data_IF_410382805341
#
_entry.id   IF_410382805341
#
_cell.length_a   1.000
_cell.length_b   1.000
_cell.length_c   1.000
_cell.angle_alpha   90.00
_cell.angle_beta   90.00
_cell.angle_gamma   90.00
#
_symmetry.space_group_name_H-M   'P 1'
#
loop_
_entity.id
_entity.type
_entity.pdbx_description
1 polymer ?
#
# COMPACT_ATOMS: atom_id res chain seq x y z
N UNK A 1 7.67 -24.67 20.15
CA UNK A 1 6.33 -24.72 20.54
C UNK A 1 6.24 -22.94 20.53
N UNK A 2 7.12 -22.13 21.37
CA UNK A 2 6.63 -20.86 21.12
C UNK A 2 6.29 -20.16 19.76
N UNK A 3 6.75 -20.41 18.76
CA UNK A 3 6.40 -19.64 17.39
C UNK A 3 5.00 -19.99 17.22
N UNK A 4 4.37 -21.43 17.25
CA UNK A 4 3.22 -21.48 16.98
C UNK A 4 2.12 -20.98 18.09
N UNK A 5 2.40 -20.40 19.13
CA UNK A 5 1.74 -20.03 19.79
C UNK A 5 1.21 -18.16 19.64
N UNK A 6 2.78 -18.03 19.15
CA UNK A 6 2.86 -16.43 18.56
C UNK A 6 1.46 -16.29 17.32
N UNK A 7 1.96 -17.17 16.36
CA UNK A 7 1.19 -17.27 14.94
C UNK A 7 -0.31 -17.05 15.54
N UNK A 8 -0.40 -18.51 16.49
CA UNK A 8 -1.93 -18.58 16.68
C UNK A 8 -2.56 -17.30 17.99
N UNK A 9 -1.89 -16.59 18.37
CA UNK A 9 -2.31 -15.69 19.08
C UNK A 9 -2.51 -14.34 18.18
N UNK A 10 -2.07 -13.86 17.11
CA UNK A 10 -2.00 -13.19 15.65
C UNK A 10 -3.04 -13.32 15.13
N UNK A 11 -3.24 -14.41 14.25
CA UNK A 11 -4.25 -15.07 13.81
C UNK A 11 -5.98 -15.18 14.98
N UNK A 12 -6.00 -15.12 16.04
CA UNK A 12 -7.09 -15.11 16.68
C UNK A 12 -7.38 -13.46 17.11
N UNK A 13 -6.47 -12.65 17.29
CA UNK A 13 -6.60 -11.30 17.75
C UNK A 13 -6.97 -10.18 16.53
N UNK A 14 -6.38 -11.07 15.03
CA UNK A 14 -7.15 -10.25 13.70
C UNK A 14 -8.76 -11.08 13.40
N UNK A 15 -8.71 -12.07 13.50
CA UNK A 15 -10.07 -12.74 13.34
C UNK A 15 -11.02 -12.06 14.60
N UNK A 16 -10.69 -11.78 15.86
CA UNK A 16 -11.56 -10.89 16.23
C UNK A 16 -11.70 -9.99 16.13
N UNK A 17 -10.90 -9.13 15.51
CA UNK A 17 -10.67 -7.81 15.09
C UNK A 17 -11.62 -7.35 13.63
N UNK A 18 -11.40 -8.72 12.78
CA UNK A 18 -12.47 -8.92 11.46
C UNK A 18 -14.25 -9.18 11.95
N UNK A 19 -14.14 -9.87 13.11
CA UNK A 19 -15.51 -10.45 13.11
C UNK A 19 -16.37 -9.64 14.45
N UNK A 20 -15.68 -9.48 15.30
CA UNK A 20 -16.12 -8.33 16.58
C UNK A 20 -16.26 -7.22 16.32
N UNK A 21 -14.99 -6.88 16.13
CA UNK A 21 -14.54 -5.24 16.40
C UNK A 21 -14.89 -4.50 15.51
N UNK A 22 -14.36 -4.77 13.80
CA UNK A 22 -15.11 -4.04 12.78
C UNK A 22 -16.18 -4.08 12.46
N UNK A 23 -17.29 -5.16 13.23
CA UNK A 23 -18.37 -4.85 13.50
C UNK A 23 -19.34 -4.06 14.15
N UNK A 24 -18.64 -4.00 15.03
CA UNK A 24 -18.72 -3.03 16.56
C UNK A 24 -18.66 -1.51 15.57
N UNK A 25 -17.78 -1.41 15.21
CA UNK A 25 -17.28 0.48 14.80
C UNK A 25 -18.50 0.21 14.03
N UNK A 26 -17.93 -0.45 12.24
CA UNK A 26 -19.33 -0.41 11.57
C UNK A 26 -20.93 -0.31 11.90
N UNK A 27 -21.33 -1.04 12.76
CA UNK A 27 -23.07 -0.83 13.12
C UNK A 27 -22.91 0.22 14.29
N UNK A 28 -21.86 0.34 15.32
CA UNK A 28 -22.22 1.30 16.53
C UNK A 28 -21.68 2.87 16.66
N UNK A 29 -20.45 2.54 16.03
CA UNK A 29 -19.92 3.65 16.02
C UNK A 29 -20.30 4.80 14.47
N UNK A 30 -19.72 4.39 13.49
CA UNK A 30 -20.20 4.89 12.14
C UNK A 30 -21.41 4.79 11.42
N UNK A 31 -22.26 3.63 12.15
CA UNK A 31 -23.67 3.91 11.50
C UNK A 31 -23.95 3.09 9.83
N UNK A 32 -23.05 2.69 9.52
CA UNK A 32 -23.35 2.61 8.14
C UNK A 32 -24.51 2.37 7.72
N UNK A 33 -25.20 3.11 6.65
CA UNK A 33 -26.53 2.92 6.03
C UNK A 33 -26.27 1.71 4.92
N UNK A 34 -26.65 0.66 4.84
CA UNK A 34 -27.12 -0.28 3.61
C UNK A 34 -27.29 0.53 2.26
N UNK A 35 -27.99 1.19 2.03
CA UNK A 35 -28.83 1.83 1.29
C UNK A 35 -27.88 2.89 0.71
N UNK A 36 -26.96 3.31 1.18
CA UNK A 36 -25.78 4.66 0.88
C UNK A 36 -25.51 4.00 -0.65
N UNK A 37 -25.55 5.17 -1.35
CA UNK A 37 -25.21 4.80 -2.80
C UNK A 37 -23.79 5.71 -2.78
N UNK A 38 -22.55 4.82 -3.05
CA UNK A 38 -21.38 5.23 -3.06
C UNK A 38 -21.20 6.30 -4.24
N UNK A 39 -19.94 7.40 -4.13
CA UNK A 39 -19.71 8.40 -4.98
C UNK A 39 -19.38 7.95 -6.14
N UNK A 40 -18.87 6.86 -6.71
CA UNK A 40 -18.66 5.93 -7.92
C UNK A 40 -20.09 5.98 -9.00
N UNK A 41 -20.93 5.16 -7.98
CA UNK A 41 -22.37 5.07 -8.68
C UNK A 41 -23.12 6.01 -8.75
N UNK A 42 -23.06 6.73 -7.60
CA UNK A 42 -23.72 8.21 -7.54
C UNK A 42 -23.53 9.23 -9.02
N UNK A 43 -21.93 9.50 -8.74
CA UNK A 43 -21.40 10.58 -10.03
C UNK A 43 -20.90 9.92 -11.24
N UNK A 44 -21.20 8.61 -11.58
CA UNK A 44 -20.24 7.62 -12.46
C UNK A 44 -20.33 8.49 -14.10
N UNK A 45 -18.74 8.54 -14.12
CA UNK A 45 -18.77 9.55 -15.71
C UNK A 45 -17.63 8.80 -16.44
N UNK A 46 -17.42 7.39 -16.18
CA UNK A 46 -16.45 6.37 -16.42
C UNK A 46 -14.68 7.13 -16.41
N UNK A 47 -14.46 8.29 -15.90
CA UNK A 47 -13.37 8.75 -15.80
C UNK A 47 -12.49 8.46 -14.31
N UNK A 48 -13.84 9.80 -13.49
CA UNK A 48 -13.36 10.07 -12.19
C UNK A 48 -13.84 9.25 -10.82
N UNK A 49 -15.55 8.40 -11.25
CA UNK A 49 -15.72 8.01 -10.52
C UNK A 49 -16.14 6.74 -11.85
N UNK A 50 -15.67 5.77 -11.03
CA UNK A 50 -16.24 4.21 -12.01
C UNK A 50 -16.13 3.35 -10.75
N UNK A 51 -17.46 3.13 -10.70
CA UNK A 51 -17.26 1.72 -9.92
C UNK A 51 -16.50 0.41 -9.83
N UNK A 52 -16.24 0.03 -9.51
CA UNK A 52 -15.17 -0.88 -8.98
C UNK A 52 -15.48 -2.14 -8.20
N UNK A 53 -15.13 -3.79 -9.03
CA UNK A 53 -15.46 -4.88 -8.39
C UNK A 53 -14.35 -4.54 -7.04
N UNK A 54 -15.51 -5.03 -6.02
CA UNK A 54 -14.49 -5.06 -4.44
C UNK A 54 -13.31 -5.90 -4.42
N UNK A 55 -13.12 -6.89 -4.72
CA UNK A 55 -11.72 -7.23 -4.68
C UNK A 55 -10.78 -6.93 -5.62
N UNK A 56 -10.76 -5.95 -6.84
CA UNK A 56 -9.62 -4.85 -7.22
C UNK A 56 -9.72 -3.86 -6.41
N UNK A 57 -10.70 -3.48 -6.04
CA UNK A 57 -10.92 -2.06 -4.95
C UNK A 57 -10.03 -2.65 -3.85
N UNK A 58 -10.08 -3.65 -3.19
CA UNK A 58 -9.82 -4.30 -1.61
C UNK A 58 -7.81 -4.23 -2.49
N UNK A 59 -7.85 -5.09 -3.39
CA UNK A 59 -6.05 -5.66 -3.79
C UNK A 59 -5.07 -4.34 -3.81
N UNK A 60 -5.78 -3.33 -4.31
CA UNK A 60 -5.94 -1.77 -4.72
C UNK A 60 -4.99 -1.25 -3.06
N UNK A 61 -6.17 -1.35 -2.20
CA UNK A 61 -6.28 -0.81 -1.00
C UNK A 61 -4.90 -1.33 -0.18
N UNK A 62 -4.92 -2.92 -0.48
CA UNK A 62 -4.06 -3.73 0.71
C UNK A 62 -2.62 -3.32 -0.19
N UNK A 63 -2.01 -3.39 -1.65
CA UNK A 63 -1.35 -2.73 -1.94
C UNK A 63 -0.85 -1.70 -1.46
N UNK A 64 -1.40 -0.69 -1.68
CA UNK A 64 -1.12 0.73 -1.41
C UNK A 64 -0.56 1.44 0.05
N UNK A 65 -1.44 -0.12 1.09
CA UNK A 65 -0.89 0.37 2.46
C UNK A 65 0.10 -0.69 2.87
N UNK A 66 0.37 -1.66 2.36
CA UNK A 66 1.67 -2.61 2.22
C UNK A 66 3.09 -2.15 2.07
N UNK A 67 3.33 -1.15 2.26
CA UNK A 67 4.41 -0.01 1.22
C UNK A 67 5.52 -0.28 2.61
N UNK A 68 6.90 -0.04 2.29
CA UNK A 68 7.90 -0.25 3.53
C UNK A 68 7.81 -0.30 4.92
N UNK A 69 7.08 0.42 5.30
CA UNK A 69 6.72 0.69 6.48
C UNK A 69 6.19 -0.80 7.25
N UNK A 70 5.19 -1.48 6.74
CA UNK A 70 4.58 -2.52 7.30
C UNK A 70 5.56 -3.42 7.43
N UNK A 71 6.69 -3.73 6.66
CA UNK A 71 7.40 -5.02 6.22
C UNK A 71 8.56 -4.60 7.15
N UNK A 72 9.16 -3.73 6.52
CA UNK A 72 10.50 -3.37 7.92
C UNK A 72 10.64 -2.88 9.32
N UNK A 73 9.23 -2.01 9.98
CA UNK A 73 8.97 -2.16 11.07
C UNK A 73 8.71 -3.44 12.11
N UNK A 74 7.81 -3.98 11.81
CA UNK A 74 8.02 -5.44 12.88
C UNK A 74 9.18 -5.96 12.91
N UNK A 75 10.37 -5.76 11.28
CA UNK A 75 11.37 -6.60 12.03
C UNK A 75 12.57 -5.65 12.86
N UNK A 76 12.02 -4.08 12.55
CA UNK A 76 13.26 -3.83 13.23
C UNK A 76 12.62 -3.57 14.92
N UNK A 77 11.19 -3.75 14.91
CA UNK A 77 10.68 -3.96 16.86
C UNK A 77 11.09 -4.93 17.01
N UNK A 78 11.30 -6.09 16.63
CA UNK A 78 11.82 -7.69 17.03
C UNK A 78 13.09 -7.22 17.37
N UNK A 79 14.08 -6.23 17.27
CA UNK A 79 14.88 -5.70 17.77
C UNK A 79 15.09 -5.59 18.87
N UNK A 80 14.07 -4.62 19.56
CA UNK A 80 13.64 -4.65 21.08
C UNK A 80 12.61 -5.57 21.96
N UNK A 81 12.64 -6.92 21.20
CA UNK A 81 11.91 -7.38 21.74
C UNK A 81 10.49 -8.42 21.03
N UNK A 82 10.54 -9.50 21.07
CA UNK A 82 9.20 -9.78 20.04
C UNK A 82 8.06 -9.75 21.18
N UNK A 83 7.69 -9.33 22.22
CA UNK A 83 6.25 -9.42 22.72
C UNK A 83 6.08 -7.77 22.55
N UNK A 84 6.67 -7.16 22.39
CA UNK A 84 6.08 -5.35 22.28
C UNK A 84 6.00 -5.55 20.72
N UNK A 85 6.78 -6.79 19.85
CA UNK A 85 6.57 -6.34 18.11
C UNK A 85 5.36 -6.97 17.91
N UNK A 86 5.18 -7.85 18.61
CA UNK A 86 3.54 -9.04 18.61
C UNK A 86 2.49 -8.11 18.94
N UNK A 87 2.79 -7.49 20.15
CA UNK A 87 1.06 -6.70 20.58
C UNK A 87 1.10 -5.61 19.75
N UNK A 88 2.32 -5.08 19.31
CA UNK A 88 2.00 -3.75 18.18
C UNK A 88 1.28 -3.79 16.84
N UNK A 89 1.66 -5.27 16.31
CA UNK A 89 1.29 -6.01 15.28
C UNK A 89 -0.18 -6.17 14.88
N UNK A 90 -0.62 -6.79 16.30
CA UNK A 90 -1.82 -7.01 16.54
C UNK A 90 -2.77 -6.00 17.11
N UNK A 91 -2.56 -5.35 17.55
CA UNK A 91 -3.24 -4.40 18.77
C UNK A 91 -3.31 -2.64 18.25
N UNK A 92 -2.18 -2.97 17.75
CA UNK A 92 -1.96 -1.52 16.82
C UNK A 92 -2.90 -1.80 15.24
N UNK A 93 -2.68 -2.77 14.63
CA UNK A 93 -3.42 -3.18 13.32
C UNK A 93 -5.12 -2.98 13.64
N UNK A 94 -5.43 -3.27 14.96
CA UNK A 94 -6.58 -3.38 14.92
C UNK A 94 -7.46 -2.53 15.44
N UNK A 95 -6.86 -1.78 16.61
CA UNK A 95 -7.22 -0.61 17.44
C UNK A 95 -6.97 0.93 16.67
N UNK A 96 -5.82 1.57 15.97
CA UNK A 96 -5.25 1.80 15.58
C UNK A 96 -5.51 2.20 13.72
N UNK A 97 -4.51 1.62 13.63
CA UNK A 97 -4.25 1.44 11.88
C UNK A 97 -5.93 1.47 11.57
N UNK A 98 -6.59 0.05 11.89
CA UNK A 98 -8.31 -0.09 10.73
C UNK A 98 -9.12 0.79 11.20
N UNK A 99 -8.97 1.66 12.56
CA UNK A 99 -10.07 2.52 12.69
C UNK A 99 -9.29 3.64 11.87
N UNK A 100 -8.41 3.77 11.91
CA UNK A 100 -7.82 5.26 11.11
C UNK A 100 -8.86 5.21 9.56
N UNK A 101 -7.93 3.92 9.04
CA UNK A 101 -8.22 3.90 6.97
C UNK A 101 -9.66 3.36 7.46
N UNK A 102 -10.73 2.91 8.35
CA UNK A 102 -12.06 2.55 8.05
C UNK A 102 -12.82 4.52 8.30
N UNK A 103 -12.31 4.89 9.53
CA UNK A 103 -12.29 6.43 9.30
C UNK A 103 -12.03 7.31 7.93
N UNK A 104 -11.23 7.26 7.63
CA UNK A 104 -11.04 8.08 6.56
C UNK A 104 -11.65 7.31 4.59
N UNK A 105 -12.12 6.21 4.90
CA UNK A 105 -12.91 5.52 3.99
C UNK A 105 -14.24 6.39 3.99
N UNK A 106 -14.24 6.27 5.30
CA UNK A 106 -16.15 6.77 5.59
C UNK A 106 -16.08 8.04 5.67
N UNK A 107 -15.27 9.05 6.11
CA UNK A 107 -15.16 10.19 5.77
C UNK A 107 -15.04 10.51 4.25
N UNK A 108 -14.01 10.29 3.76
CA UNK A 108 -14.50 10.50 2.03
C UNK A 108 -15.21 10.12 1.47
N UNK A 109 -15.92 8.98 1.51
CA UNK A 109 -17.51 8.50 0.86
C UNK A 109 -18.24 9.54 1.12
N UNK A 110 -18.28 10.09 2.37
CA UNK A 110 -19.63 10.98 2.59
C UNK A 110 -19.64 12.38 2.06
N UNK A 111 -18.21 12.54 1.47
CA UNK A 111 -17.61 14.03 1.13
C UNK A 111 -17.39 13.37 -0.82
N UNK A 112 -17.95 13.00 -1.49
CA UNK A 112 -17.65 12.80 -3.15
C UNK A 112 -16.40 12.65 -3.19
N UNK A 113 -16.01 11.62 -2.57
CA UNK A 113 -14.49 11.23 -2.91
C UNK A 113 -13.24 12.15 -2.02
N UNK A 114 -13.68 12.93 -1.47
CA UNK A 114 -12.72 14.00 -1.29
C UNK A 114 -11.46 13.56 -0.54
N UNK A 115 -10.30 13.61 -0.83
CA UNK A 115 -8.80 13.86 0.11
C UNK A 115 -9.09 14.37 1.30
N UNK A 116 -8.62 13.53 2.63
CA UNK A 116 -8.85 14.16 3.73
C UNK A 116 -7.99 15.51 4.06
N UNK A 117 -7.22 15.79 3.22
CA UNK A 117 -6.72 17.50 3.02
C UNK A 117 -7.41 18.35 2.56
N UNK A 118 -8.72 17.89 1.61
CA UNK A 118 -9.77 18.70 0.66
C UNK A 118 -10.71 19.00 1.91
N UNK A 119 -10.86 17.78 2.62
CA UNK A 119 -12.11 17.69 3.85
C UNK A 119 -12.19 18.32 4.68
N UNK A 120 -10.84 19.01 4.97
CA UNK A 120 -10.23 19.83 6.14
C UNK A 120 -10.73 21.29 6.18
N UNK A 121 -11.42 21.39 4.63
CA UNK A 121 -11.99 22.76 4.98
C UNK A 121 -13.19 22.72 5.11
N UNK A 122 -14.11 22.02 4.78
CA UNK A 122 -15.51 22.13 4.72
C UNK A 122 -15.88 22.03 6.74
N UNK A 123 -14.51 21.17 7.13
CA UNK A 123 -14.50 21.18 8.61
C UNK A 123 -13.72 21.79 9.16
N UNK A 124 -12.78 22.43 9.67
CA UNK A 124 -11.94 22.93 9.99
C UNK A 124 -12.11 24.95 9.25
N UNK A 125 -11.90 24.84 8.31
CA UNK A 125 -11.85 26.08 7.20
C UNK A 125 -10.49 26.57 6.09
N UNK A 126 -10.71 26.64 5.66
CA UNK A 126 -9.58 26.99 4.36
C UNK A 126 -8.35 27.27 4.63
N UNK A 127 -7.83 28.27 5.89
CA UNK A 127 -6.39 28.52 7.02
C UNK A 127 -6.17 26.95 6.76
N UNK A 128 -6.43 26.34 7.62
CA UNK A 128 -6.02 24.79 7.93
C UNK A 128 -5.63 24.01 6.74
N UNK A 129 -6.97 24.03 5.95
CA UNK A 129 -6.86 22.80 5.05
C UNK A 129 -5.14 23.03 3.97
N UNK A 130 -5.11 24.66 3.84
CA UNK A 130 -3.37 25.58 3.56
C UNK A 130 -2.59 24.55 4.27
N UNK A 131 -2.85 24.49 5.36
CA UNK A 131 -1.69 24.65 6.42
C UNK A 131 -1.17 22.82 6.41
N UNK A 132 -2.79 22.19 6.05
CA UNK A 132 -3.19 20.46 6.26
C UNK A 132 -2.44 20.16 4.38
N UNK A 133 -2.76 20.99 3.73
CA UNK A 133 -1.76 20.66 2.10
C UNK A 133 -0.69 20.44 1.87
N UNK A 134 0.02 21.54 3.26
CA UNK A 134 1.83 21.76 3.39
C UNK A 134 2.26 20.74 3.96
N UNK A 135 1.86 20.50 4.92
CA UNK A 135 1.89 18.88 5.76
C UNK A 135 2.32 17.21 5.03
N UNK A 136 1.07 17.72 4.38
CA UNK A 136 0.84 16.11 3.68
C UNK A 136 1.76 16.34 2.06
N UNK A 137 2.04 17.49 1.75
CA UNK A 137 3.48 17.54 0.77
C UNK A 137 4.98 17.11 1.31
N UNK A 138 5.14 17.43 2.36
CA UNK A 138 6.30 17.21 2.89
C UNK A 138 7.01 16.48 3.70
N UNK A 139 5.43 15.47 4.10
CA UNK A 139 5.19 14.02 4.87
C UNK A 139 5.13 13.25 3.35
N UNK A 140 4.59 13.59 2.01
CA UNK A 140 4.97 12.75 0.75
C UNK A 140 6.18 12.65 0.47
N UNK A 141 6.76 13.89 0.57
CA UNK A 141 8.46 14.35 0.03
C UNK A 141 9.04 12.99 1.04
N UNK A 142 9.18 13.15 2.36
CA UNK A 142 9.68 12.48 3.10
C UNK A 142 10.00 10.63 3.04
N UNK A 143 8.56 10.65 2.76
CA UNK A 143 7.94 9.07 2.14
C UNK A 143 8.83 8.39 1.37
N UNK A 144 8.79 9.56 0.32
CA UNK A 144 9.54 9.48 -0.99
C UNK A 144 10.64 9.17 -1.04
N UNK A 145 11.27 9.87 -0.13
CA UNK A 145 12.71 9.76 0.09
C UNK A 145 12.75 8.72 0.68
N UNK A 146 12.52 7.99 2.09
CA UNK A 146 12.99 6.84 2.71
C UNK A 146 12.40 5.69 1.56
N UNK A 147 11.78 5.73 0.80
CA UNK A 147 11.18 4.19 0.02
C UNK A 147 12.15 4.31 -0.94
N UNK A 148 12.70 5.43 -1.31
CA UNK A 148 14.02 5.54 -2.39
C UNK A 148 15.51 4.80 -1.83
N UNK A 149 15.40 5.21 -0.46
CA UNK A 149 16.55 4.59 0.38
C UNK A 149 16.27 2.90 0.76
N UNK A 150 15.27 2.53 0.86
CA UNK A 150 14.84 1.65 1.54
C UNK A 150 14.95 0.48 0.29
N UNK A 151 14.64 0.68 -0.65
CA UNK A 151 14.38 -0.12 -1.78
C UNK A 151 16.07 -0.28 -2.65
N UNK A 152 16.60 1.13 -2.55
CA UNK A 152 18.02 1.05 -3.43
C UNK A 152 18.95 -0.15 -2.13
N UNK A 153 19.00 0.08 -0.93
CA UNK A 153 19.60 -0.40 0.14
C UNK A 153 19.21 -2.75 -0.19
N UNK A 154 17.49 -2.46 -0.55
CA UNK A 154 17.22 -4.20 -0.91
C UNK A 154 18.27 -4.72 -2.20
N UNK A 155 18.03 -3.83 -3.17
CA UNK A 155 18.69 -3.72 -4.62
C UNK A 155 19.91 -3.97 -4.25
N UNK A 156 20.72 -3.40 -3.63
CA UNK A 156 22.36 -3.46 -3.46
C UNK A 156 22.32 -4.74 -2.42
N UNK A 157 21.70 -4.90 -1.69
CA UNK A 157 22.13 -5.79 -0.78
C UNK A 157 21.34 -7.32 -1.28
N UNK A 158 20.65 -7.95 -2.70
CA UNK A 158 19.62 -8.93 -2.99
C UNK A 158 19.62 -8.20 -4.26
N UNK A 159 20.64 -8.08 -5.03
CA UNK A 159 20.47 -8.02 -6.52
C UNK A 159 19.55 -9.37 -7.45
N UNK A 160 18.81 -10.21 -6.81
CA UNK A 160 18.37 -11.32 -7.41
C UNK A 160 16.89 -10.62 -7.23
N UNK A 161 16.69 -9.54 -6.25
CA UNK A 161 15.09 -8.91 -6.12
C UNK A 161 14.90 -8.08 -7.39
N UNK A 162 16.04 -7.23 -8.15
CA UNK A 162 15.76 -6.14 -8.80
C UNK A 162 15.29 -6.33 -10.03
N UNK A 163 15.41 -7.95 -10.90
CA UNK A 163 14.65 -8.22 -12.09
C UNK A 163 13.20 -8.05 -11.83
N UNK A 164 12.49 -8.94 -10.77
CA UNK A 164 11.30 -9.21 -10.30
C UNK A 164 10.69 -8.10 -9.60
N UNK A 165 11.06 -6.88 -9.46
CA UNK A 165 10.82 -5.64 -9.15
C UNK A 165 10.10 -5.24 -10.12
N UNK A 166 10.73 -5.05 -11.39
CA UNK A 166 10.95 -4.06 -12.84
C UNK A 166 10.14 -5.07 -13.64
N UNK A 167 10.20 -6.48 -13.72
CA UNK A 167 9.30 -7.11 -14.57
C UNK A 167 7.65 -7.36 -13.63
N UNK A 168 7.55 -6.69 -12.57
CA UNK A 168 6.29 -6.36 -11.94
C UNK A 168 5.88 -5.14 -12.39
N UNK A 169 6.27 -4.46 -12.76
CA UNK A 169 5.76 -3.13 -13.13
C UNK A 169 5.31 -3.43 -15.06
N UNK A 170 6.05 -4.31 -15.70
CA UNK A 170 5.76 -4.46 -16.81
C UNK A 170 4.90 -5.24 -17.39
N UNK A 171 4.61 -6.44 -16.22
CA UNK A 171 3.18 -7.34 -16.21
C UNK A 171 2.34 -6.77 -15.64
N UNK A 172 2.31 -5.52 -14.65
CA UNK A 172 0.47 -4.86 -14.06
C UNK A 172 0.42 -3.68 -15.61
N UNK A 173 1.47 -3.25 -16.36
CA UNK A 173 1.06 -2.42 -17.31
C UNK A 173 0.61 -3.20 -18.36
N UNK A 174 0.96 -4.68 -18.30
CA UNK A 174 0.01 -5.65 -19.53
C UNK A 174 -1.32 -6.25 -19.39
N UNK A 175 -1.22 -5.98 -17.74
CA UNK A 175 -2.08 -6.54 -17.27
C UNK A 175 -3.75 -5.69 -17.25
N UNK A 176 -3.30 -4.26 -16.51
CA UNK A 176 -3.96 -3.36 -17.14
C UNK A 176 -4.37 -2.83 -17.79
N UNK A 177 -3.74 -3.13 -19.77
CA UNK A 177 -4.29 -3.06 -21.00
C UNK A 177 -5.16 -4.18 -21.47
N UNK A 178 -4.98 -5.35 -20.91
CA UNK A 178 -5.84 -6.35 -21.17
C UNK A 178 -6.91 -6.24 -20.26
N UNK A 179 -7.26 -5.17 -19.17
CA UNK A 179 -8.32 -5.80 -18.70
C UNK A 179 -9.34 -4.18 -19.01
N UNK A 180 -8.69 -3.45 -19.88
CA UNK A 180 -9.26 -2.76 -20.49
C UNK A 180 -9.87 -2.99 -21.77
N UNK A 181 -9.25 -3.75 -22.50
CA UNK A 181 -9.84 -4.62 -23.51
C UNK A 181 -10.66 -5.42 -22.84
N UNK A 182 -11.50 -5.44 -21.71
CA UNK A 182 -12.35 -6.43 -21.18
C UNK A 182 -12.29 -8.07 -21.11
N UNK A 183 -10.90 -8.01 -21.10
CA UNK A 183 -10.01 -9.98 -21.07
C UNK A 183 -10.88 -10.08 -19.10
N UNK A 184 -10.88 -11.50 -19.23
CA UNK A 184 -11.23 -11.85 -17.82
C UNK A 184 -10.14 -11.67 -16.65
N UNK A 185 -10.71 -11.02 -15.48
CA UNK A 185 -9.97 -10.39 -14.56
C UNK A 185 -9.04 -11.62 -14.40
N UNK A 186 -9.81 -12.67 -13.57
CA UNK A 186 -9.60 -13.39 -12.43
C UNK A 186 -8.82 -14.70 -13.62
N UNK A 187 -8.77 -15.12 -14.62
CA UNK A 187 -7.82 -15.13 -15.76
C UNK A 187 -6.56 -14.42 -15.85
N UNK A 188 -6.33 -13.12 -16.11
CA UNK A 188 -5.46 -12.10 -15.78
C UNK A 188 -4.26 -12.36 -14.56
N UNK A 189 -5.44 -12.21 -13.60
CA UNK A 189 -4.68 -11.97 -11.92
C UNK A 189 -3.70 -13.71 -11.85
N UNK A 190 -4.44 -14.73 -12.31
CA UNK A 190 -3.62 -15.92 -12.15
C UNK A 190 -2.25 -16.04 -13.46
N UNK A 191 -3.17 -15.20 -14.68
CA UNK A 191 -1.58 -15.15 -15.57
C UNK A 191 -0.54 -14.29 -14.57
N UNK A 192 -1.27 -12.96 -14.19
CA UNK A 192 -0.17 -12.08 -13.11
C UNK A 192 0.74 -12.97 -12.43
N UNK A 193 0.35 -13.61 -11.70
CA UNK A 193 0.70 -14.25 -10.29
C UNK A 193 1.80 -14.99 -10.89
N UNK A 194 1.52 -16.08 -12.23
CA UNK A 194 2.51 -17.03 -12.20
C UNK A 194 3.44 -16.07 -12.90
N UNK A 195 3.86 -15.53 -13.68
CA UNK A 195 4.18 -14.30 -14.40
C UNK A 195 5.45 -13.83 -13.43
N UNK A 196 4.98 -13.18 -11.90
CA UNK A 196 5.80 -12.77 -11.19
C UNK A 196 6.44 -13.99 -10.50
N UNK A 197 5.96 -15.61 -10.00
CA UNK A 197 6.68 -16.42 -9.55
C UNK A 197 7.91 -16.82 -10.88
N UNK A 198 7.68 -16.94 -12.34
CA UNK A 198 8.65 -16.98 -13.47
C UNK A 198 9.62 -16.02 -13.01
N UNK A 199 9.55 -14.46 -12.83
CA UNK A 199 10.27 -13.37 -12.94
C UNK A 199 11.19 -13.63 -11.90
N UNK A 200 10.84 -14.04 -10.73
CA UNK A 200 11.73 -14.33 -9.20
C UNK A 200 12.74 -16.12 -9.82
N UNK A 201 11.97 -16.84 -10.52
CA UNK A 201 12.94 -17.54 -10.78
C UNK A 201 13.98 -17.30 -12.16
N UNK A 202 13.73 -16.20 -12.95
CA UNK A 202 14.81 -15.41 -13.68
C UNK A 202 15.47 -14.51 -13.15
N UNK A 203 15.33 -13.77 -11.99
CA UNK A 203 16.05 -12.80 -11.31
C UNK A 203 17.47 -13.93 -10.48
N UNK A 204 16.60 -15.07 -9.69
CA UNK A 204 17.63 -15.98 -9.17
C UNK A 204 18.54 -15.91 -10.20
N UNK A 205 18.76 -16.16 -11.59
CA UNK A 205 19.62 -16.87 -12.22
C UNK A 205 20.51 -15.57 -12.47
N UNK A 206 19.96 -14.28 -12.98
CA UNK A 206 20.42 -13.05 -13.50
C UNK A 206 20.21 -12.08 -12.65
N UNK A 207 20.92 -12.18 -11.53
CA UNK A 207 20.65 -10.90 -10.70
C UNK A 207 21.52 -9.84 -11.33
N UNK A 208 20.68 -8.52 -10.67
CA UNK A 208 21.05 -7.70 -11.80
C UNK A 208 22.08 -6.29 -10.49
N UNK A 209 23.14 -6.09 -11.13
CA UNK A 209 24.26 -5.33 -10.25
C UNK A 209 24.75 -3.93 -11.06
N UNK A 210 24.49 -2.94 -10.38
CA UNK A 210 24.99 -1.69 -10.73
C UNK A 210 26.46 -1.99 -10.70
N UNK A 211 27.21 -1.56 -11.50
CA UNK A 211 28.75 -1.45 -11.89
C UNK A 211 29.46 -0.53 -10.55
N UNK A 212 29.91 -0.79 -9.95
CA UNK A 212 31.07 0.06 -8.91
C UNK A 212 31.59 1.55 -9.87
N UNK A 213 31.01 2.64 -8.96
CA UNK A 213 31.68 3.96 -9.57
C UNK A 213 31.13 4.57 -11.05
N UNK A 214 29.87 3.83 -11.59
CA UNK A 214 28.85 4.24 -12.35
C UNK A 214 28.89 5.77 -11.63
N UNK A 215 28.93 7.06 -12.61
CA UNK A 215 28.67 8.66 -12.29
C UNK A 215 29.04 8.62 -11.10
N UNK A 216 30.45 8.52 -10.88
CA UNK A 216 31.12 8.60 -9.85
C UNK A 216 30.47 8.27 -8.35
N UNK A 217 29.18 7.51 -8.16
CA UNK A 217 29.09 7.45 -7.04
C UNK A 217 28.62 6.07 -6.58
N UNK A 218 28.38 6.05 -5.26
CA UNK A 218 27.86 3.98 -4.62
C UNK A 218 26.97 3.49 -5.68
N UNK A 219 26.68 2.49 -5.42
CA UNK A 219 25.80 1.74 -6.42
C UNK A 219 23.98 2.10 -5.09
N UNK A 220 23.90 2.28 -3.92
CA UNK A 220 22.82 2.64 -3.58
C UNK A 220 22.21 4.24 -3.78
N UNK A 221 23.53 4.94 -3.80
CA UNK A 221 23.25 6.60 -4.61
C UNK A 221 22.61 6.55 -6.07
N UNK A 222 23.11 5.30 -7.01
CA UNK A 222 22.87 5.08 -8.51
C UNK A 222 21.56 4.70 -8.42
N UNK A 223 21.14 3.86 -7.50
CA UNK A 223 19.64 3.46 -7.13
C UNK A 223 18.86 4.21 -7.03
N UNK A 224 19.25 5.12 -6.11
CA UNK A 224 18.02 6.01 -5.60
C UNK A 224 17.56 7.03 -6.87
N UNK A 225 18.93 7.48 -7.38
CA UNK A 225 18.60 8.44 -9.31
C UNK A 225 17.46 7.71 -9.60
N UNK A 226 18.16 6.45 -9.70
CA UNK A 226 16.87 5.32 -11.07
C UNK A 226 15.47 5.34 -10.51
N UNK A 227 15.41 5.07 -9.35
CA UNK A 227 13.89 5.19 -8.86
C UNK A 227 13.43 6.13 -8.45
N UNK A 228 14.29 7.78 -8.34
CA UNK A 228 13.47 9.13 -8.36
C UNK A 228 13.04 9.53 -10.24
N UNK A 229 14.30 9.10 -10.61
CA UNK A 229 13.80 9.79 -12.34
C UNK A 229 12.12 8.58 -12.77
N UNK A 230 12.29 7.70 -12.34
CA UNK A 230 11.34 6.59 -12.99
C UNK A 230 10.22 6.95 -12.13
N UNK A 231 10.09 7.51 -10.88
CA UNK A 231 9.36 8.00 -10.20
C UNK A 231 8.49 8.98 -10.48
N UNK A 232 9.41 10.12 -11.28
CA UNK A 232 8.80 11.03 -11.76
C UNK A 232 8.32 10.93 -13.53
N UNK A 233 8.67 10.18 -13.67
CA UNK A 233 8.00 9.50 -15.23
C UNK A 233 6.38 9.53 -14.79
N UNK A 234 6.11 8.78 -13.97
CA UNK A 234 4.96 8.38 -13.52
C UNK A 234 3.80 9.55 -12.65
N UNK A 235 4.37 10.56 -12.71
CA UNK A 235 3.43 11.44 -12.60
C UNK A 235 3.32 12.32 -13.79
#
# INVERSE_FOLDING_TARGET
>A
MQSIMIVLMGLAGMTFGWFVYSKFIATKIYQLDPDFVTPANEFNDGVDYVPTNKYVLWGHHFTSVAGAAPIVGPAIAVYWGWVPAVLWVTLGTIFFAGVHDFGALWASSRHKGKSIGALSEDVIGKRTRALFMVVIFLVLLMVNAVFGVVIAGAFVSTPNAVFPAWSAIVVALIIGQLIHRNFNLTMLSIIGVVALYFSIYIGSIFPLELPEGMLGLSPNANWIIILFILSLIHI
#
